data_IF_914996216124
#
_entry.id   IF_914996216124
#
_cell.length_a   1.000
_cell.length_b   1.000
_cell.length_c   1.000
_cell.angle_alpha   90.00
_cell.angle_beta   90.00
_cell.angle_gamma   90.00
#
_symmetry.space_group_name_H-M   'P 1'
#
loop_
_entity.id
_entity.type
_entity.pdbx_description
1 polymer ?
#
# COMPACT_ATOMS: atom_id res chain seq x y z
N UNK A 1 7.95 7.32 -5.73
CA UNK A 1 7.88 7.05 -6.46
C UNK A 1 6.13 6.75 -5.24
N UNK A 2 5.25 7.70 -5.94
CA UNK A 2 3.81 7.35 -5.98
C UNK A 2 3.00 6.37 -6.53
N UNK A 3 2.18 5.92 -5.62
CA UNK A 3 1.35 4.00 -6.57
C UNK A 3 -0.27 4.55 -5.74
N UNK A 4 -0.79 3.69 -6.79
CA UNK A 4 -2.25 3.98 -6.52
C UNK A 4 -2.82 2.72 -5.67
N UNK A 5 -2.66 2.30 -4.40
CA UNK A 5 -3.05 1.25 -3.82
C UNK A 5 -4.75 1.14 -3.94
N UNK A 6 -5.27 2.50 -3.79
CA UNK A 6 -6.51 2.03 -3.75
C UNK A 6 -7.80 3.17 -4.73
N UNK A 7 -9.25 2.54 -4.92
CA UNK A 7 -9.61 3.50 -6.37
C UNK A 7 -9.61 5.09 -5.48
N UNK A 8 -9.31 5.00 -4.20
CA UNK A 8 -9.45 6.61 -3.60
C UNK A 8 -7.97 6.78 -2.78
N UNK A 9 -6.82 5.77 -2.83
CA UNK A 9 -5.79 6.55 -2.73
C UNK A 9 -4.75 6.16 -2.76
N UNK A 10 -3.49 6.82 -2.95
CA UNK A 10 -2.48 6.80 -3.49
C UNK A 10 -1.23 6.61 -1.96
N UNK A 11 -0.14 5.81 -2.17
CA UNK A 11 0.26 5.74 -1.22
C UNK A 11 2.23 5.89 -1.55
N UNK A 12 2.89 6.62 -1.22
CA UNK A 12 4.33 6.65 -1.26
C UNK A 12 4.75 4.92 -0.81
N UNK A 13 5.32 4.62 -1.93
CA UNK A 13 6.17 3.42 -2.14
C UNK A 13 7.48 3.06 -0.90
N UNK A 14 8.13 4.37 -1.17
CA UNK A 14 9.42 4.91 -0.28
C UNK A 14 8.83 4.61 1.41
N UNK A 15 8.01 5.19 1.55
CA UNK A 15 7.09 5.57 2.81
C UNK A 15 6.60 4.31 3.75
N UNK A 16 6.93 2.94 2.79
CA UNK A 16 6.07 1.95 3.26
C UNK A 16 6.61 1.32 4.07
N UNK A 17 6.46 1.51 5.23
CA UNK A 17 7.21 0.75 6.57
C UNK A 17 6.96 -0.86 7.22
N UNK A 18 5.45 -0.69 7.12
CA UNK A 18 5.06 -2.22 7.61
C UNK A 18 3.96 -2.30 6.29
N UNK A 19 3.43 -3.72 5.80
CA UNK A 19 2.65 -4.33 5.45
C UNK A 19 1.64 -5.31 6.32
N UNK A 20 0.36 -4.90 7.03
CA UNK A 20 -0.10 -5.67 7.46
C UNK A 20 -1.25 -6.41 6.77
N UNK A 21 -2.04 -7.49 6.99
CA UNK A 21 -3.15 -8.34 6.62
C UNK A 21 -4.16 -7.53 7.56
N UNK A 22 -5.36 -6.82 6.82
CA UNK A 22 -6.17 -5.92 7.70
C UNK A 22 -7.15 -7.07 7.45
N UNK A 23 -8.21 -7.13 6.59
CA UNK A 23 -9.08 -8.04 6.17
C UNK A 23 -9.08 -9.28 4.78
N UNK A 24 -9.72 -9.98 4.79
CA UNK A 24 -9.76 -11.07 3.41
C UNK A 24 -10.16 -10.15 2.54
N UNK A 25 -8.81 -10.01 1.45
CA UNK A 25 -8.46 -9.17 0.75
C UNK A 25 -7.94 -7.58 0.59
N UNK A 26 -7.50 -7.09 2.02
CA UNK A 26 -7.79 -5.75 1.94
C UNK A 26 -6.06 -5.72 2.71
N UNK A 27 -4.87 -5.07 2.35
CA UNK A 27 -4.23 -4.88 3.08
C UNK A 27 -3.51 -3.72 3.77
N UNK A 28 -3.18 -3.57 4.76
CA UNK A 28 -2.78 -2.06 5.32
C UNK A 28 -1.62 -1.92 5.51
N UNK A 29 -0.88 -0.61 4.89
CA UNK A 29 0.17 -0.48 4.88
C UNK A 29 0.52 0.90 6.27
N UNK A 30 1.58 0.65 6.75
CA UNK A 30 1.91 1.61 7.79
C UNK A 30 3.13 2.50 7.19
N UNK A 31 2.78 3.65 6.99
CA UNK A 31 3.68 4.29 6.79
C UNK A 31 4.59 5.26 7.08
N UNK A 32 6.15 5.41 7.29
CA UNK A 32 6.97 5.55 8.47
C UNK A 32 6.58 7.26 9.14
N UNK A 33 5.32 7.80 8.52
CA UNK A 33 4.72 8.87 8.96
C UNK A 33 3.78 8.68 10.04
N UNK A 34 3.42 7.41 10.95
CA UNK A 34 2.60 6.51 11.44
C UNK A 34 0.67 7.00 10.74
N UNK A 35 0.80 7.07 9.50
CA UNK A 35 -0.30 6.55 8.77
C UNK A 35 -0.44 5.70 7.76
N UNK A 36 -2.03 4.90 8.41
CA UNK A 36 -2.28 3.69 8.37
C UNK A 36 -3.38 3.64 7.09
N UNK A 37 -3.03 3.70 5.73
CA UNK A 37 -3.55 3.24 4.42
C UNK A 37 -4.33 2.03 4.36
N UNK A 38 -5.56 1.86 4.14
CA UNK A 38 -5.72 0.25 3.80
C UNK A 38 -5.65 0.27 2.05
N UNK A 39 -4.41 -0.94 1.58
CA UNK A 39 -4.34 -0.95 0.18
C UNK A 39 -5.34 -2.32 0.00
N UNK A 40 -5.83 -2.29 -1.55
CA UNK A 40 -6.51 -3.88 -1.97
C UNK A 40 -5.08 -4.25 -2.80
N UNK A 41 -5.72 -5.95 -2.69
CA UNK A 41 -4.99 -7.03 -3.91
C UNK A 41 -4.13 -6.25 -4.70
N UNK A 42 -5.09 -5.73 -5.52
CA UNK A 42 -4.70 -4.83 -6.89
C UNK A 42 -3.47 -3.90 -6.73
N UNK A 43 -3.32 -3.01 -5.50
CA UNK A 43 -2.35 -2.07 -5.69
C UNK A 43 -0.98 -2.17 -4.69
N UNK A 44 -0.98 -3.50 -4.33
CA UNK A 44 -0.06 -4.43 -3.78
C UNK A 44 0.71 -4.79 -4.78
N UNK A 45 0.15 -5.65 -6.24
CA UNK A 45 0.78 -6.08 -6.97
C UNK A 45 0.95 -5.35 -7.70
N UNK A 46 0.61 -3.94 -8.31
CA UNK A 46 0.99 -2.71 -8.76
C UNK A 46 2.19 -2.34 -8.35
N UNK A 47 2.51 -2.12 -6.72
CA UNK A 47 3.72 -1.91 -6.28
C UNK A 47 4.96 -2.62 -6.60
N UNK A 48 4.24 -4.26 -6.92
CA UNK A 48 5.65 -5.14 -6.58
C UNK A 48 6.04 -5.03 -7.83
N UNK A 49 5.05 -5.10 -9.33
CA UNK A 49 5.54 -4.59 -10.45
C UNK A 49 6.55 -3.46 -10.80
N UNK A 50 6.28 -2.76 -10.16
CA UNK A 50 6.99 -1.35 -10.18
C UNK A 50 8.45 -1.22 -9.30
N UNK A 51 8.59 -2.18 -9.01
CA UNK A 51 9.70 -2.33 -7.92
C UNK A 51 10.60 -3.37 -8.47
N UNK A 52 10.31 -4.26 -8.93
CA UNK A 52 10.79 -5.34 -9.85
C UNK A 52 10.62 -5.69 -11.34
#
# INVERSE_FOLDING_TARGET
>A
NFIRIHRSYIAAVDEIKNLELFEKESYRITLKDAKQLPVSKNGYEKLREILF
#
